data_IF_254057802268
#
_entry.id   IF_254057802268
#
_cell.length_a   1.000
_cell.length_b   1.000
_cell.length_c   1.000
_cell.angle_alpha   90.00
_cell.angle_beta   90.00
_cell.angle_gamma   90.00
#
_symmetry.space_group_name_H-M   'P 1'
#
loop_
_entity.id
_entity.type
_entity.pdbx_description
1 polymer ?
#
# COMPACT_ATOMS: atom_id res chain seq x y z
N UNK A 1 40.06 10.10 -9.52
CA UNK A 1 39.49 11.05 -9.06
C UNK A 1 37.92 10.75 -9.49
N UNK A 2 37.06 10.02 -9.07
CA UNK A 2 35.75 9.15 -9.38
C UNK A 2 34.76 9.90 -8.92
N UNK A 3 33.43 10.07 -9.79
CA UNK A 3 32.32 10.44 -9.65
C UNK A 3 31.43 11.53 -10.52
N UNK A 4 30.76 10.66 -11.09
CA UNK A 4 29.83 11.56 -11.96
C UNK A 4 28.84 10.67 -13.16
N UNK A 5 28.12 9.73 -12.55
CA UNK A 5 27.42 8.82 -13.25
C UNK A 5 26.59 7.90 -12.59
N UNK A 6 25.03 7.92 -12.56
CA UNK A 6 24.23 7.36 -12.03
C UNK A 6 22.92 7.84 -11.71
N UNK A 7 22.31 7.97 -12.66
CA UNK A 7 20.24 8.35 -12.21
C UNK A 7 19.87 8.34 -14.00
N UNK A 8 20.05 7.12 -14.49
CA UNK A 8 19.17 6.61 -15.42
C UNK A 8 18.91 4.85 -15.36
N UNK A 9 18.33 4.90 -14.89
CA UNK A 9 17.77 2.55 -14.84
C UNK A 9 16.78 2.31 -13.61
N UNK A 10 15.12 2.69 -14.06
CA UNK A 10 14.33 1.69 -14.15
C UNK A 10 13.23 2.17 -14.41
N UNK A 11 12.81 2.68 -15.62
CA UNK A 11 11.49 2.67 -16.54
C UNK A 11 11.60 1.64 -17.16
N UNK A 12 12.00 0.43 -17.16
CA UNK A 12 11.26 -0.66 -18.27
C UNK A 12 9.84 -1.03 -17.77
N UNK A 13 8.97 0.17 -18.34
CA UNK A 13 7.98 0.49 -18.54
C UNK A 13 7.50 -0.44 -19.80
N UNK A 14 6.42 -1.50 -19.75
CA UNK A 14 5.91 -2.04 -20.79
C UNK A 14 5.34 -0.71 -21.46
N UNK A 15 5.86 -0.08 -22.21
CA UNK A 15 5.45 1.15 -23.25
C UNK A 15 4.75 0.87 -24.47
N UNK A 16 3.73 -0.20 -24.28
CA UNK A 16 3.15 -0.79 -25.65
C UNK A 16 2.53 0.60 -26.30
N UNK A 17 2.84 1.38 -27.42
CA UNK A 17 2.80 2.68 -27.78
C UNK A 17 1.46 1.93 -28.67
N UNK A 18 0.22 3.19 -27.95
CA UNK A 18 -0.48 3.97 -29.26
C UNK A 18 -1.66 2.66 -30.12
N UNK A 19 -2.71 2.05 -29.51
CA UNK A 19 -4.16 1.64 -29.81
C UNK A 19 -5.00 1.90 -29.17
N UNK A 20 -6.16 2.50 -28.67
CA UNK A 20 -7.33 2.74 -27.56
C UNK A 20 -8.12 1.70 -28.59
N UNK A 21 -7.54 0.49 -28.76
CA UNK A 21 -8.40 -1.21 -28.73
C UNK A 21 -8.54 -1.58 -27.59
N UNK A 22 -10.16 -1.28 -27.03
CA UNK A 22 -10.90 -1.65 -26.20
C UNK A 22 -10.20 -2.69 -24.51
N UNK A 23 -10.34 -1.77 -23.79
CA UNK A 23 -9.17 -2.12 -23.01
C UNK A 23 -10.11 -4.28 -22.13
N UNK A 24 -9.47 -4.68 -22.95
CA UNK A 24 -10.34 -6.11 -22.80
C UNK A 24 -10.30 -6.75 -20.90
N UNK A 25 -8.97 -6.42 -20.50
CA UNK A 25 -8.37 -6.51 -19.23
C UNK A 25 -7.47 -5.89 -19.05
N UNK A 26 -7.41 -5.95 -17.34
CA UNK A 26 -6.30 -4.93 -16.98
C UNK A 26 -5.70 -6.06 -16.16
N UNK A 27 -4.33 -5.99 -15.92
CA UNK A 27 -3.42 -6.84 -14.73
C UNK A 27 -3.01 -5.79 -13.61
N UNK A 28 -3.84 -6.34 -12.25
CA UNK A 28 -3.31 -6.18 -10.85
C UNK A 28 -2.40 -7.37 -9.82
N UNK A 29 -1.63 -6.81 -9.79
CA UNK A 29 -0.97 -7.74 -8.72
C UNK A 29 -0.74 -9.34 -9.48
N UNK A 30 -0.47 -9.36 -10.37
CA UNK A 30 -0.73 -10.45 -11.20
C UNK A 30 -2.12 -11.49 -11.79
N UNK A 31 -3.35 -10.59 -11.23
CA UNK A 31 -4.10 -11.38 -11.77
C UNK A 31 -4.87 -10.32 -12.84
N UNK A 32 -5.21 -10.92 -13.48
CA UNK A 32 -6.48 -10.29 -14.69
C UNK A 32 -7.70 -9.98 -14.38
N UNK A 33 -8.20 -8.70 -14.32
CA UNK A 33 -9.54 -8.65 -14.53
C UNK A 33 -9.53 -8.21 -15.53
N UNK A 34 -10.97 -8.57 -15.94
CA UNK A 34 -12.16 -8.48 -17.15
C UNK A 34 -12.74 -7.44 -17.19
N UNK A 35 -12.97 -6.57 -18.18
CA UNK A 35 -13.82 -4.96 -18.99
C UNK A 35 -15.54 -6.15 -17.16
N UNK A 36 -15.65 -4.74 -17.37
CA UNK A 36 -17.51 -4.69 -16.30
C UNK A 36 -17.76 -3.78 -16.37
N UNK A 37 -19.45 -4.23 -16.73
CA UNK A 37 -20.48 -3.27 -16.95
C UNK A 37 -21.21 -2.11 -15.02
N UNK A 38 -20.09 -2.24 -14.25
CA UNK A 38 -20.08 -2.02 -13.08
C UNK A 38 -20.55 -0.14 -13.15
N UNK A 39 -20.87 0.28 -12.35
CA UNK A 39 -21.18 1.39 -12.69
C UNK A 39 -20.83 2.52 -11.21
N UNK A 40 -19.36 2.92 -11.71
CA UNK A 40 -19.28 3.99 -10.25
C UNK A 40 -20.17 4.41 -9.18
N UNK A 41 -20.71 4.23 -8.15
CA UNK A 41 -21.38 4.26 -7.51
C UNK A 41 -21.17 5.79 -6.51
N UNK A 42 -19.77 6.04 -6.12
CA UNK A 42 -19.91 7.04 -5.69
C UNK A 42 -17.93 7.10 -5.99
N UNK A 43 -17.55 8.58 -6.84
CA UNK A 43 -16.28 8.73 -6.98
C UNK A 43 -15.30 9.18 -5.54
N UNK A 44 -16.09 9.66 -4.58
CA UNK A 44 -15.15 10.39 -3.26
C UNK A 44 -15.00 8.66 -2.90
N UNK A 45 -15.64 7.49 -2.76
CA UNK A 45 -14.89 6.10 -2.51
C UNK A 45 -14.85 5.49 -3.31
N UNK A 46 -13.61 6.24 -4.20
CA UNK A 46 -12.43 5.27 -5.00
C UNK A 46 -11.29 5.59 -4.13
N UNK A 47 -10.52 4.76 -3.80
CA UNK A 47 -9.50 5.15 -3.31
C UNK A 47 -8.52 4.14 -4.20
N UNK A 48 -7.09 5.12 -4.71
CA UNK A 48 -6.13 4.84 -5.53
C UNK A 48 -5.39 3.57 -4.59
N UNK A 49 -5.06 2.88 -5.20
CA UNK A 49 -4.08 2.04 -4.86
C UNK A 49 -2.61 1.71 -5.13
N UNK A 50 -2.48 3.04 -5.53
CA UNK A 50 -0.59 3.44 -5.73
C UNK A 50 -0.35 2.54 -7.31
N UNK A 51 -1.18 2.30 -7.87
CA UNK A 51 -0.81 1.10 -9.23
C UNK A 51 -1.08 2.38 -10.73
N UNK A 52 -0.48 1.87 -11.62
CA UNK A 52 -0.87 2.75 -13.23
C UNK A 52 -1.09 1.26 -13.99
N UNK A 53 -1.88 1.42 -15.05
CA UNK A 53 -2.20 0.75 -15.81
C UNK A 53 -2.04 0.91 -17.66
N UNK A 54 -1.15 0.95 -18.33
CA UNK A 54 -1.45 1.95 -19.36
C UNK A 54 -1.55 3.43 -19.27
N UNK A 55 -0.97 3.43 -17.97
CA UNK A 55 -0.62 5.22 -17.94
C UNK A 55 -2.11 6.01 -16.80
N UNK A 56 -3.23 4.63 -17.05
CA UNK A 56 -4.46 5.21 -16.13
C UNK A 56 -3.95 4.26 -14.73
N UNK A 57 -4.33 5.47 -13.55
CA UNK A 57 -4.36 5.29 -11.87
C UNK A 57 -5.32 4.09 -12.00
N UNK A 58 -4.90 2.77 -10.94
CA UNK A 58 -5.89 2.20 -10.39
C UNK A 58 -6.45 2.63 -9.67
N UNK A 59 -7.85 2.13 -9.40
CA UNK A 59 -8.72 2.66 -8.49
C UNK A 59 -9.49 1.38 -7.31
N UNK A 60 -9.49 1.57 -6.31
CA UNK A 60 -10.50 0.29 -5.58
C UNK A 60 -11.60 0.86 -4.90
N UNK A 61 -12.61 -0.34 -4.52
CA UNK A 61 -13.71 0.59 -4.38
C UNK A 61 -13.86 0.38 -3.00
N UNK A 62 -14.13 1.58 -1.89
CA UNK A 62 -14.24 1.89 -0.63
C UNK A 62 -15.50 1.15 -0.06
N UNK A 63 -16.76 1.19 -0.90
CA UNK A 63 -17.69 0.52 -1.00
C UNK A 63 -17.83 -0.87 -0.61
N UNK A 64 -16.93 -1.75 -1.21
CA UNK A 64 -16.78 -3.28 -1.23
C UNK A 64 -16.39 -3.45 0.46
N UNK A 65 -17.04 -4.63 1.00
CA UNK A 65 -16.24 -5.25 2.24
C UNK A 65 -14.73 -5.65 2.00
N UNK A 66 -14.13 -5.06 3.13
CA UNK A 66 -12.81 -5.04 2.61
C UNK A 66 -12.13 -6.71 2.61
N UNK A 67 -11.86 -7.23 1.35
CA UNK A 67 -11.61 -8.24 0.97
C UNK A 67 -9.85 -8.47 0.99
N UNK A 68 -9.29 -9.61 0.59
CA UNK A 68 -7.86 -9.57 0.29
C UNK A 68 -7.69 -9.13 -0.75
N UNK A 69 -8.36 -9.49 -1.86
CA UNK A 69 -8.24 -8.67 -3.53
C UNK A 69 -9.26 -7.91 -3.63
N UNK A 70 -9.65 -6.85 -3.86
CA UNK A 70 -10.72 -6.12 -4.62
C UNK A 70 -11.61 -6.77 -5.52
N UNK A 71 -12.90 -6.86 -5.58
CA UNK A 71 -13.79 -7.58 -6.64
C UNK A 71 -13.56 -6.78 -8.01
N UNK A 72 -13.76 -5.80 -7.77
CA UNK A 72 -13.80 -4.43 -8.73
C UNK A 72 -12.64 -3.49 -8.62
N UNK A 73 -11.98 -3.10 -9.69
CA UNK A 73 -10.82 -1.98 -10.32
C UNK A 73 -11.27 -1.44 -11.25
N UNK A 74 -11.21 -0.11 -11.38
CA UNK A 74 -11.71 1.05 -11.78
C UNK A 74 -10.57 1.93 -12.28
N UNK A 75 -10.48 2.24 -13.89
CA UNK A 75 -9.39 3.38 -14.29
C UNK A 75 -10.50 4.37 -14.74
N UNK A 76 -9.84 5.84 -14.62
CA UNK A 76 -10.47 7.18 -15.30
C UNK A 76 -9.48 7.77 -16.27
N UNK A 77 -10.20 8.15 -17.54
CA UNK A 77 -9.83 8.63 -18.49
C UNK A 77 -10.64 9.84 -18.84
N UNK A 78 -10.77 10.79 -19.72
CA UNK A 78 -11.80 11.76 -20.09
C UNK A 78 -13.33 11.34 -20.18
N UNK A 79 -13.18 10.26 -20.69
CA UNK A 79 -14.76 9.90 -20.81
C UNK A 79 -15.31 9.16 -19.26
N UNK A 80 -14.44 9.28 -18.35
CA UNK A 80 -15.23 8.71 -17.11
C UNK A 80 -14.06 7.72 -16.30
N UNK A 81 -14.76 6.99 -15.35
CA UNK A 81 -14.50 5.57 -14.95
C UNK A 81 -14.93 4.57 -15.62
N UNK A 82 -13.89 3.42 -15.79
CA UNK A 82 -13.84 2.12 -16.88
C UNK A 82 -13.71 0.87 -15.41
N UNK A 83 -15.02 -0.23 -15.09
CA UNK A 83 -14.76 -1.34 -14.15
C UNK A 83 -14.20 -2.19 -14.88
N UNK A 84 -13.57 -2.98 -14.13
CA UNK A 84 -12.92 -3.66 -14.12
C UNK A 84 -13.36 -5.25 -13.08
N UNK A 85 -13.55 -6.62 -13.46
CA UNK A 85 -14.21 -7.46 -12.33
C UNK A 85 -13.05 -8.33 -12.16
N UNK A 86 -12.88 -9.05 -10.99
CA UNK A 86 -11.21 -10.18 -11.38
C UNK A 86 -12.31 -11.28 -11.27
N UNK A 87 -11.90 -12.36 -11.80
CA UNK A 87 -12.10 -13.81 -12.12
C UNK A 87 -13.27 -14.37 -10.83
N UNK A 88 -14.40 -14.50 -11.22
CA UNK A 88 -15.68 -14.99 -10.02
C UNK A 88 -15.40 -16.22 -9.24
N UNK A 89 -14.16 -16.95 -9.77
CA UNK A 89 -14.11 -18.26 -9.40
C UNK A 89 -12.01 -18.56 -9.71
N UNK A 90 -11.06 -19.03 -8.68
CA UNK A 90 -9.93 -19.65 -8.93
C UNK A 90 -9.04 -19.48 -7.54
N UNK A 91 -8.15 -20.00 -7.74
CA UNK A 91 -7.26 -19.93 -6.36
C UNK A 91 -5.83 -18.98 -7.39
N UNK A 92 -5.33 -18.14 -6.02
CA UNK A 92 -4.82 -17.12 -6.55
C UNK A 92 -3.84 -16.47 -5.54
N UNK A 93 -2.56 -15.91 -5.30
CA UNK A 93 -1.54 -15.43 -4.23
C UNK A 93 -1.94 -14.06 -4.06
N UNK A 94 -2.23 -13.32 -3.52
CA UNK A 94 -2.19 -11.89 -3.22
C UNK A 94 -1.33 -11.25 -2.08
N UNK A 95 -1.01 -9.79 -2.15
CA UNK A 95 -0.22 -9.13 -0.97
C UNK A 95 -1.30 -8.35 -0.88
N UNK A 96 -1.09 -7.55 0.42
CA UNK A 96 -2.35 -6.88 0.77
C UNK A 96 -2.53 -5.58 0.22
N UNK A 97 -1.29 -4.89 -0.37
CA UNK A 97 -1.65 -4.32 -1.42
C UNK A 97 0.08 -4.13 -2.49
N UNK A 98 -0.26 -3.18 -3.30
CA UNK A 98 0.91 -3.52 -4.44
C UNK A 98 2.18 -2.54 -3.98
N UNK A 99 2.30 -0.96 -2.89
CA UNK A 99 3.76 -0.97 -2.77
C UNK A 99 3.81 -0.74 -1.35
N UNK A 100 5.01 -1.17 -0.48
CA UNK A 100 5.30 -1.45 0.70
C UNK A 100 6.41 -0.29 0.48
N UNK A 101 6.45 0.60 1.46
CA UNK A 101 7.68 0.90 2.40
C UNK A 101 9.17 0.17 2.12
N UNK A 102 10.11 0.70 2.43
CA UNK A 102 11.66 0.16 3.26
C UNK A 102 11.21 -0.18 4.39
N UNK A 103 11.24 -1.69 5.02
CA UNK A 103 11.39 -2.17 6.21
C UNK A 103 9.94 -2.51 7.04
N UNK A 104 8.73 -2.09 5.82
CA UNK A 104 7.57 -2.41 5.84
C UNK A 104 7.21 -3.74 6.16
N UNK A 105 6.51 -4.25 6.93
CA UNK A 105 6.02 -5.88 6.49
C UNK A 105 5.51 -5.87 5.44
N UNK A 106 5.53 -6.85 4.76
CA UNK A 106 4.82 -7.66 3.76
C UNK A 106 3.73 -9.01 3.81
N UNK A 107 2.52 -8.42 4.00
CA UNK A 107 1.28 -9.32 4.40
C UNK A 107 1.20 -9.91 2.72
N UNK A 108 1.62 -11.40 2.83
CA UNK A 108 1.14 -12.29 1.50
C UNK A 108 0.25 -13.10 1.85
N UNK A 109 -0.82 -13.97 1.01
CA UNK A 109 -1.43 -14.57 0.81
C UNK A 109 -2.12 -15.52 -0.50
N UNK A 110 -2.72 -16.86 -0.36
CA UNK A 110 -3.04 -17.76 -0.81
C UNK A 110 -4.46 -17.47 -0.44
N UNK A 111 -5.92 -16.98 -1.04
CA UNK A 111 -6.91 -17.17 -1.48
C UNK A 111 -7.67 -18.70 -2.40
N UNK A 112 -8.49 -19.40 -1.73
CA UNK A 112 -8.85 -20.29 -2.49
C UNK A 112 -10.75 -20.33 -2.65
N UNK A 113 -10.86 -19.73 -4.07
CA UNK A 113 -12.47 -19.46 -4.29
C UNK A 113 -12.62 -20.10 -5.50
N UNK A 114 -11.93 -21.33 -5.61
CA UNK A 114 -12.63 -22.43 -6.74
C UNK A 114 -13.36 -23.40 -5.62
N UNK A 115 -13.98 -24.39 -6.42
CA UNK A 115 -15.10 -25.15 -5.98
C UNK A 115 -14.42 -26.06 -4.79
N UNK A 116 -13.31 -26.97 -5.58
CA UNK A 116 -12.13 -27.72 -4.66
C UNK A 116 -11.28 -27.35 -3.66
N UNK A 117 -10.77 -28.21 -2.45
CA UNK A 117 -9.52 -28.09 -1.86
C UNK A 117 -8.15 -27.56 -2.50
N UNK A 118 -7.01 -27.12 -1.91
CA UNK A 118 -5.66 -27.31 -2.49
C UNK A 118 -4.83 -27.89 -1.34
N UNK A 119 -4.21 -28.33 -1.59
CA UNK A 119 -3.39 -29.53 -0.53
C UNK A 119 -2.21 -28.82 -0.79
N UNK A 120 -1.17 -28.31 0.35
CA UNK A 120 -0.04 -27.01 0.14
C UNK A 120 1.04 -28.45 0.60
N UNK A 121 2.09 -28.48 -0.01
CA UNK A 121 3.22 -28.77 0.22
C UNK A 121 3.70 -29.07 1.55
N UNK A 122 3.59 -27.96 2.23
CA UNK A 122 4.44 -27.46 3.71
C UNK A 122 3.55 -26.04 4.35
N UNK A 123 4.00 -25.78 5.55
CA UNK A 123 3.27 -25.07 6.33
C UNK A 123 3.69 -23.53 6.03
N UNK A 124 4.47 -23.32 4.84
CA UNK A 124 4.96 -21.87 4.32
C UNK A 124 5.74 -22.14 2.83
N UNK A 125 4.44 -22.77 2.16
CA UNK A 125 5.68 -23.11 0.83
C UNK A 125 5.50 -22.03 -0.16
N UNK A 126 6.09 -20.78 0.42
CA UNK A 126 6.01 -19.32 -0.41
C UNK A 126 7.63 -19.17 -0.18
N UNK A 127 8.07 -18.52 -1.52
CA UNK A 127 9.40 -17.85 -1.75
C UNK A 127 9.24 -16.52 -1.99
N UNK A 128 10.15 -15.45 -1.43
CA UNK A 128 9.87 -13.88 -2.51
C UNK A 128 11.27 -13.91 -3.49
N UNK A 129 10.69 -13.43 -4.82
CA UNK A 129 11.74 -13.28 -5.62
C UNK A 129 11.74 -11.78 -5.99
N UNK A 130 13.24 -11.20 -6.54
CA UNK A 130 13.32 -10.16 -6.51
C UNK A 130 13.43 -10.02 -8.01
N UNK A 131 13.35 -9.04 -9.24
CA UNK A 131 14.15 -8.91 -9.98
C UNK A 131 14.97 -8.30 -10.18
N UNK A 132 16.01 -8.98 -10.80
CA UNK A 132 17.48 -9.11 -10.82
C UNK A 132 18.42 -8.98 -12.07
N UNK A 133 18.48 -8.05 -13.02
CA UNK A 133 19.18 -8.30 -14.37
C UNK A 133 18.23 -8.49 -14.80
N UNK A 134 16.84 -8.74 -15.45
CA UNK A 134 15.96 -8.58 -15.95
C UNK A 134 15.06 -10.31 -15.79
N UNK A 135 15.20 -11.22 -15.06
CA UNK A 135 15.59 -12.24 -14.44
C UNK A 135 14.69 -12.40 -12.44
N UNK A 136 13.76 -12.87 -12.59
CA UNK A 136 13.33 -13.19 -10.79
C UNK A 136 14.02 -14.27 -10.31
N UNK A 137 14.69 -13.55 -9.56
CA UNK A 137 15.57 -14.47 -8.28
C UNK A 137 14.75 -14.47 -6.85
N UNK A 138 15.02 -15.92 -6.47
CA UNK A 138 14.61 -15.93 -4.96
C UNK A 138 16.00 -15.53 -4.17
N UNK A 139 15.11 -14.25 -3.08
CA UNK A 139 15.78 -13.89 -2.46
C UNK A 139 16.00 -14.56 -0.86
N UNK A 140 14.13 -14.66 -0.36
CA UNK A 140 14.03 -15.19 0.52
C UNK A 140 12.99 -16.46 0.58
N UNK A 141 13.29 -17.53 1.59
CA UNK A 141 12.56 -18.26 1.86
C UNK A 141 12.22 -19.20 3.16
N UNK A 142 11.35 -19.15 3.44
CA UNK A 142 10.83 -19.39 5.11
C UNK A 142 11.54 -21.29 5.23
N UNK A 143 12.10 -21.62 6.34
CA UNK A 143 12.25 -22.52 7.03
C UNK A 143 10.21 -23.16 7.13
N UNK A 144 10.14 -24.55 6.62
CA UNK A 144 8.85 -24.86 6.73
C UNK A 144 8.78 -26.24 7.29
N UNK A 145 7.84 -26.44 8.65
CA UNK A 145 7.95 -28.18 8.43
C UNK A 145 6.84 -29.01 7.56
N UNK A 146 7.28 -29.79 7.33
CA UNK A 146 7.09 -30.46 6.11
C UNK A 146 5.47 -31.32 6.42
N UNK A 147 4.50 -30.73 6.34
CA UNK A 147 3.12 -31.19 6.86
C UNK A 147 2.28 -30.58 5.62
N UNK A 148 1.76 -31.33 5.11
CA UNK A 148 0.45 -31.34 3.80
C UNK A 148 -0.27 -29.99 4.62
N UNK A 149 -0.55 -28.94 3.88
CA UNK A 149 -1.87 -28.24 4.63
C UNK A 149 -2.57 -28.42 3.55
N UNK A 150 -3.76 -28.37 3.45
CA UNK A 150 -5.17 -28.35 3.28
C UNK A 150 -5.50 -26.75 3.22
N UNK A 151 -6.26 -26.28 2.29
CA UNK A 151 -6.86 -25.09 1.92
C UNK A 151 -8.14 -25.45 1.30
N UNK A 152 -9.29 -25.29 1.87
CA UNK A 152 -10.47 -25.43 1.70
C UNK A 152 -11.23 -24.32 0.52
N UNK A 153 -12.28 -24.76 0.10
CA UNK A 153 -12.87 -23.38 -0.50
C UNK A 153 -13.45 -22.29 -0.12
N UNK A 154 -13.15 -20.85 -0.27
CA UNK A 154 -13.76 -19.41 0.54
C UNK A 154 -12.82 -19.51 1.56
N UNK A 155 -11.64 -20.15 1.47
CA UNK A 155 -10.77 -19.46 2.92
C UNK A 155 -9.46 -19.13 2.63
N UNK A 156 -8.46 -18.84 3.06
CA UNK A 156 -7.57 -18.21 2.39
C UNK A 156 -6.33 -18.68 3.53
N UNK A 157 -5.16 -18.31 3.34
CA UNK A 157 -3.94 -18.54 4.33
C UNK A 157 -3.25 -17.21 3.92
N UNK A 158 -2.51 -16.38 5.05
CA UNK A 158 -1.59 -15.30 5.22
C UNK A 158 -0.09 -16.05 5.68
N UNK A 159 0.80 -15.64 5.29
CA UNK A 159 1.96 -15.35 5.61
C UNK A 159 2.48 -13.48 5.77
N UNK A 160 3.68 -13.13 6.82
CA UNK A 160 4.26 -11.79 6.96
C UNK A 160 5.76 -11.93 6.65
N UNK A 161 6.56 -11.39 5.71
CA UNK A 161 7.47 -11.03 5.11
C UNK A 161 7.84 -9.62 5.59
N UNK A 162 9.32 -9.35 6.66
CA UNK A 162 9.50 -8.38 7.02
C UNK A 162 10.90 -7.40 6.50
N UNK A 163 11.16 -8.19 5.05
CA UNK A 163 12.01 -7.63 4.45
C UNK A 163 12.95 -7.95 4.55
N UNK A 164 13.41 -8.87 5.25
CA UNK A 164 15.21 -9.44 4.83
C UNK A 164 15.28 -10.80 3.86
N UNK A 165 16.21 -10.71 3.79
CA UNK A 165 16.83 -12.30 2.58
C UNK A 165 17.18 -13.35 4.11
N UNK A 166 16.87 -14.56 3.29
CA UNK A 166 17.56 -15.72 3.89
C UNK A 166 18.79 -15.18 4.60
N UNK A 167 19.71 -14.46 4.44
CA UNK A 167 21.01 -14.00 5.55
C UNK A 167 20.53 -13.48 6.43
N UNK A 168 19.06 -12.80 6.77
CA UNK A 168 18.63 -11.59 7.62
C UNK A 168 18.90 -10.09 7.48
N UNK A 169 19.43 -10.30 6.10
CA UNK A 169 19.94 -8.82 5.89
C UNK A 169 18.60 -7.92 5.18
N UNK A 170 18.65 -6.84 5.69
CA UNK A 170 17.29 -6.15 5.19
C UNK A 170 17.39 -5.95 3.67
N UNK A 171 16.20 -6.17 2.76
CA UNK A 171 16.27 -6.13 0.98
C UNK A 171 16.08 -4.66 1.13
N UNK A 172 16.55 -3.88 -0.34
CA UNK A 172 16.66 -2.90 -0.86
C UNK A 172 15.15 -2.67 -1.41
N UNK A 173 15.03 -1.45 -2.50
CA UNK A 173 13.77 -1.14 -3.01
C UNK A 173 14.03 -1.35 -4.06
N UNK A 174 12.87 -1.95 -5.09
CA UNK A 174 12.62 -2.57 -6.42
C UNK A 174 11.53 -3.49 -6.31
N UNK A 175 10.90 -4.23 -7.50
CA UNK A 175 9.88 -5.58 -7.52
C UNK A 175 10.05 -6.19 -7.55
N UNK A 176 9.45 -6.87 -6.90
CA UNK A 176 9.11 -8.18 -5.98
C UNK A 176 7.70 -9.43 -6.60
N UNK A 177 8.01 -10.43 -6.34
CA UNK A 177 7.02 -11.36 -5.90
C UNK A 177 7.19 -12.25 -5.25
N UNK A 178 5.52 -12.91 -4.54
CA UNK A 178 5.67 -14.05 -3.93
C UNK A 178 5.21 -15.02 -5.08
N UNK A 179 6.20 -16.37 -4.92
CA UNK A 179 5.77 -17.57 -5.49
C UNK A 179 5.50 -18.65 -4.90
N UNK A 180 4.04 -18.95 -3.93
CA UNK A 180 3.13 -19.52 -3.52
C UNK A 180 3.31 -21.18 -4.30
N UNK A 181 3.86 -22.00 -3.67
CA UNK A 181 4.15 -23.49 -4.47
C UNK A 181 4.38 -23.78 -5.62
N UNK A 182 5.35 -22.45 -6.44
CA UNK A 182 5.77 -22.17 -7.18
C UNK A 182 5.03 -22.27 -8.40
N UNK A 183 3.75 -22.26 -8.00
CA UNK A 183 2.66 -21.96 -8.87
C UNK A 183 1.78 -20.60 -8.90
N UNK A 184 1.30 -20.18 -7.72
CA UNK A 184 1.12 -18.77 -7.69
C UNK A 184 1.71 -17.92 -7.28
N UNK A 185 1.46 -17.00 -8.23
CA UNK A 185 2.51 -15.34 -8.16
C UNK A 185 1.53 -14.34 -7.55
N UNK A 186 2.15 -12.97 -6.93
CA UNK A 186 1.36 -11.89 -6.79
C UNK A 186 2.71 -10.77 -6.83
N UNK A 187 2.34 -10.15 -7.29
CA UNK A 187 3.69 -8.76 -7.37
C UNK A 187 3.11 -7.82 -6.45
N UNK A 188 4.16 -6.94 -6.17
CA UNK A 188 4.47 -5.80 -5.67
C UNK A 188 5.76 -5.22 -5.37
N UNK A 189 5.73 -3.98 -4.94
CA UNK A 189 7.03 -3.12 -4.85
C UNK A 189 7.39 -2.49 -3.54
N UNK A 190 8.73 -2.81 -3.56
CA UNK A 190 9.47 -1.73 -2.24
C UNK A 190 9.30 -0.36 -2.66
N UNK A 191 8.69 -0.12 -2.65
CA UNK A 191 8.97 1.90 -2.83
C UNK A 191 9.46 2.55 -1.75
N UNK A 192 10.00 3.34 -1.94
CA UNK A 192 10.47 4.12 -0.81
C UNK A 192 9.40 5.57 -1.39
N UNK A 193 8.55 6.23 0.20
CA UNK A 193 8.17 7.16 0.26
C UNK A 193 6.58 7.04 -0.39
N UNK A 194 5.83 5.52 -0.69
CA UNK A 194 5.09 5.26 -0.01
C UNK A 194 4.22 5.53 1.10
N UNK A 195 2.87 6.30 1.20
CA UNK A 195 2.31 6.58 2.62
C UNK A 195 1.92 5.33 3.61
N UNK A 196 2.24 5.40 5.46
CA UNK A 196 2.08 3.85 5.74
C UNK A 196 0.87 4.52 6.71
N UNK A 197 0.23 2.74 6.44
CA UNK A 197 -0.85 3.05 7.76
C UNK A 197 -0.92 1.89 8.46
N UNK A 198 -0.96 2.32 9.34
CA UNK A 198 -0.84 1.36 10.85
C UNK A 198 -2.05 1.09 11.91
N UNK A 199 -2.30 -0.13 12.11
CA UNK A 199 -2.88 -0.01 13.77
C UNK A 199 -2.10 -0.66 14.68
N UNK A 200 -2.23 -0.09 16.05
CA UNK A 200 -1.22 -0.08 16.81
C UNK A 200 -2.34 -0.43 18.24
N UNK A 201 -2.07 -1.52 19.31
CA UNK A 201 -2.40 -1.57 20.34
C UNK A 201 -2.15 -0.28 21.45
N UNK A 202 -1.24 0.18 20.54
CA UNK A 202 -0.27 1.71 21.63
C UNK A 202 -1.41 2.92 22.16
N UNK A 203 -1.37 2.89 23.74
CA UNK A 203 -2.32 4.33 24.19
C UNK A 203 -0.92 5.01 24.35
N UNK A 204 -0.97 6.33 23.73
CA UNK A 204 -0.21 7.42 23.45
C UNK A 204 -0.21 8.23 24.63
N UNK A 205 0.68 9.30 25.19
CA UNK A 205 0.61 10.58 25.46
C UNK A 205 1.13 11.20 25.15
N UNK A 206 1.90 12.18 25.18
CA UNK A 206 2.49 13.29 25.09
C UNK A 206 4.32 13.00 25.07
N UNK A 207 4.31 11.97 25.53
CA UNK A 207 6.16 11.91 25.53
C UNK A 207 6.04 10.91 24.79
N UNK A 208 5.71 9.74 24.86
CA UNK A 208 5.61 8.66 23.55
C UNK A 208 5.45 8.89 22.47
N UNK A 209 4.18 9.52 21.88
CA UNK A 209 3.85 10.59 21.25
C UNK A 209 5.19 10.81 20.21
N UNK A 210 5.75 11.82 20.93
CA UNK A 210 6.97 12.25 20.32
C UNK A 210 7.77 12.03 20.03
N UNK A 211 8.36 10.67 20.94
CA UNK A 211 9.68 9.81 20.98
C UNK A 211 9.21 8.59 20.22
N UNK A 212 8.20 8.81 20.03
CA UNK A 212 8.11 7.63 18.73
C UNK A 212 8.23 8.05 17.00
N UNK A 213 7.58 9.57 16.74
CA UNK A 213 6.86 9.99 15.58
C UNK A 213 8.03 11.07 15.39
N UNK A 214 8.84 11.63 16.16
CA UNK A 214 9.80 12.70 15.78
C UNK A 214 11.43 12.43 15.02
N UNK A 215 11.53 10.83 14.94
CA UNK A 215 12.59 10.39 13.66
C UNK A 215 12.28 9.20 13.12
N UNK A 216 10.63 9.05 13.25
CA UNK A 216 9.98 7.88 12.49
C UNK A 216 10.73 8.20 10.67
N UNK A 217 11.28 6.58 10.34
CA UNK A 217 12.14 6.49 9.13
C UNK A 217 11.17 7.19 8.14
N UNK A 218 9.76 6.73 8.29
CA UNK A 218 9.01 6.96 7.33
C UNK A 218 8.56 8.16 6.41
N UNK A 219 9.00 9.42 7.62
CA UNK A 219 8.77 10.49 6.86
C UNK A 219 10.23 11.23 6.06
N UNK A 220 10.93 10.89 6.67
CA UNK A 220 12.28 11.11 5.87
C UNK A 220 12.40 10.22 4.85
N UNK A 221 11.78 8.85 4.22
CA UNK A 221 11.73 8.73 3.33
C UNK A 221 10.85 8.65 2.08
N UNK A 222 10.25 9.64 2.76
CA UNK A 222 8.78 10.16 2.03
C UNK A 222 9.05 11.84 1.65
N UNK A 223 9.87 12.44 2.30
CA UNK A 223 10.37 13.78 2.14
C UNK A 223 11.45 13.58 1.29
N UNK A 224 11.85 12.95 1.34
CA UNK A 224 13.42 12.00 -0.04
C UNK A 224 12.22 11.94 -1.46
N UNK A 225 11.63 11.25 -1.30
CA UNK A 225 10.75 11.05 -2.70
C UNK A 225 9.59 12.62 -3.28
N UNK A 226 9.09 12.93 -1.96
CA UNK A 226 8.01 14.00 -2.31
C UNK A 226 8.76 15.48 -2.21
N UNK A 227 9.61 15.99 -3.12
CA UNK A 227 10.18 16.91 -2.60
C UNK A 227 9.22 18.64 -3.17
N UNK A 228 7.99 18.21 -4.04
CA UNK A 228 7.47 19.45 -4.30
C UNK A 228 6.01 19.25 -4.24
N UNK A 229 5.20 20.05 -3.45
CA UNK A 229 3.96 20.01 -2.66
C UNK A 229 2.90 20.01 -4.37
N UNK A 230 1.61 18.70 -4.49
CA UNK A 230 0.98 19.45 -5.26
C UNK A 230 -0.17 18.78 -5.33
N UNK A 231 -1.37 19.48 -5.23
CA UNK A 231 -2.84 18.74 -5.49
C UNK A 231 -3.07 17.65 -5.29
N UNK A 232 -2.45 17.76 -6.51
CA UNK A 232 -2.66 16.26 -7.49
C UNK A 232 -2.18 14.82 -6.45
N UNK A 233 -0.68 15.08 -6.04
CA UNK A 233 0.33 14.40 -5.41
C UNK A 233 -0.34 14.24 -4.15
N UNK A 234 -1.45 15.25 -3.44
CA UNK A 234 -2.14 14.77 -2.15
C UNK A 234 -3.43 13.68 -1.96
N UNK A 235 -4.38 14.07 -3.36
CA UNK A 235 -5.07 13.41 -3.46
C UNK A 235 -4.98 11.72 -3.45
N UNK A 236 -3.10 11.92 -4.40
CA UNK A 236 -3.16 10.70 -4.33
C UNK A 236 -2.73 9.77 -3.17
N UNK A 237 -1.96 10.46 -2.96
CA UNK A 237 -1.17 10.04 -1.04
C UNK A 237 -2.55 9.95 -0.20
N UNK A 238 -3.13 10.30 -0.19
CA UNK A 238 -4.32 10.29 0.48
C UNK A 238 -5.25 8.92 0.13
N UNK A 239 -5.34 9.13 -1.00
CA UNK A 239 -6.23 7.69 -1.74
C UNK A 239 -5.56 6.29 -1.22
N UNK A 240 -4.22 6.41 -1.65
CA UNK A 240 -3.52 5.51 -1.39
C UNK A 240 -3.74 5.17 0.34
N UNK A 241 -3.73 5.80 1.29
CA UNK A 241 -3.28 5.73 2.70
C UNK A 241 -5.19 5.04 2.61
N UNK A 242 -6.03 5.41 2.32
CA UNK A 242 -7.39 5.19 2.25
C UNK A 242 -7.77 3.84 2.16
N UNK A 243 -6.58 3.46 0.81
CA UNK A 243 -6.74 2.09 0.20
C UNK A 243 -5.87 1.08 1.25
N UNK A 244 -5.00 1.64 1.68
CA UNK A 244 -4.05 0.67 2.78
C UNK A 244 -4.91 0.81 4.09
N UNK A 245 -6.03 1.55 4.43
CA UNK A 245 -6.66 1.84 5.58
C UNK A 245 -7.48 0.24 5.58
N UNK A 246 -8.58 0.52 4.26
CA UNK A 246 -9.38 -0.28 3.94
C UNK A 246 -8.81 -1.76 3.69
N UNK A 247 -7.69 -1.96 3.31
CA UNK A 247 -7.07 -3.45 3.29
C UNK A 247 -7.20 -4.54 4.68
N UNK A 248 -6.56 -3.27 5.35
CA UNK A 248 -6.13 -3.28 6.81
C UNK A 248 -7.36 -3.67 7.58
N UNK A 249 -8.63 -3.58 7.40
CA UNK A 249 -9.92 -3.51 7.50
C UNK A 249 -10.26 -2.59 8.82
N UNK A 250 -9.46 -1.48 8.78
CA UNK A 250 -9.91 -0.30 9.16
C UNK A 250 -11.09 0.14 8.64
N UNK A 251 -11.36 1.69 9.91
CA UNK A 251 -12.02 2.21 8.40
C UNK A 251 -11.49 3.67 8.02
N UNK A 252 -11.67 3.31 6.72
CA UNK A 252 -11.90 4.76 5.51
C UNK A 252 -12.06 5.67 6.38
N UNK A 253 -13.38 5.63 6.09
CA UNK A 253 -14.26 7.33 6.54
C UNK A 253 -13.62 7.92 7.59
N UNK A 254 -13.52 7.48 8.85
CA UNK A 254 -12.84 7.55 10.05
C UNK A 254 -11.56 8.26 9.00
N UNK A 255 -10.26 7.31 8.77
CA UNK A 255 -9.69 7.95 7.90
C UNK A 255 -9.56 9.09 7.25
N UNK A 256 -10.76 9.20 6.46
CA UNK A 256 -11.08 10.10 5.65
C UNK A 256 -11.37 11.48 6.26
N UNK A 257 -12.15 11.96 7.37
CA UNK A 257 -12.70 12.41 7.70
C UNK A 257 -10.93 13.32 9.00
N UNK A 258 -10.43 12.28 9.43
CA UNK A 258 -8.98 12.79 10.24
C UNK A 258 -8.03 13.58 9.57
N UNK A 259 -8.26 12.83 8.17
CA UNK A 259 -6.67 13.73 6.78
C UNK A 259 -7.99 15.23 7.48
N UNK A 260 -9.22 15.16 6.61
CA UNK A 260 -9.49 16.45 6.42
C UNK A 260 -9.29 17.35 7.60
N UNK A 261 -9.59 16.66 8.87
CA UNK A 261 -9.55 17.48 10.12
C UNK A 261 -8.45 18.36 9.77
N UNK A 262 -6.95 17.40 10.13
CA UNK A 262 -5.84 18.00 10.01
C UNK A 262 -5.65 18.64 9.45
N UNK A 263 -6.02 18.69 7.89
CA UNK A 263 -5.42 19.75 6.90
C UNK A 263 -6.27 21.17 6.80
N UNK A 264 -7.73 20.74 6.94
CA UNK A 264 -8.26 22.28 7.62
C UNK A 264 -7.83 22.99 9.16
N UNK A 265 -6.38 22.59 9.67
CA UNK A 265 -5.98 22.93 10.67
C UNK A 265 -4.56 23.43 10.51
N UNK A 266 -4.16 22.60 9.60
CA UNK A 266 -2.75 23.20 9.15
C UNK A 266 -2.58 23.86 7.65
N UNK A 267 -3.72 24.97 8.00
CA UNK A 267 -4.43 26.18 6.78
C UNK A 267 -3.36 27.01 5.92
N UNK A 268 -2.02 26.94 6.13
CA UNK A 268 -0.83 27.60 5.14
C UNK A 268 -0.16 26.66 4.96
N UNK A 269 0.14 25.15 4.86
CA UNK A 269 0.97 24.21 5.12
C UNK A 269 0.67 23.53 3.53
N UNK A 270 2.03 23.50 2.38
CA UNK A 270 2.37 22.93 1.47
C UNK A 270 2.71 21.47 1.88
N UNK A 271 1.70 20.59 2.59
CA UNK A 271 2.01 19.23 3.74
C UNK A 271 1.48 18.23 2.86
N UNK A 272 2.01 16.94 2.91
CA UNK A 272 1.72 15.64 2.33
C UNK A 272 1.94 14.78 3.45
N UNK A 273 0.38 14.05 3.85
CA UNK A 273 0.12 12.83 4.92
C UNK A 273 1.36 11.85 4.70
N UNK A 274 2.46 11.36 5.53
CA UNK A 274 3.30 10.47 5.59
C UNK A 274 3.13 9.01 5.96
N UNK A 275 2.28 9.25 7.33
CA UNK A 275 2.54 7.91 8.14
C UNK A 275 0.62 8.60 8.75
N UNK A 276 -0.82 7.20 9.09
CA UNK A 276 -1.07 7.12 9.58
C UNK A 276 -1.14 6.31 10.62
N UNK A 277 -1.59 6.39 12.22
CA UNK A 277 -1.89 5.08 12.73
C UNK A 277 -3.02 5.55 13.42
N UNK A 278 -3.64 4.75 13.55
CA UNK A 278 -4.97 4.10 14.54
C UNK A 278 -4.46 3.62 15.52
N UNK A 279 -4.39 3.78 16.68
CA UNK A 279 -4.42 4.08 17.77
C UNK A 279 -4.95 4.81 18.83
N UNK A 280 -4.73 4.03 20.15
CA UNK A 280 -5.65 5.66 21.48
C UNK A 280 -4.15 6.18 21.86
N UNK A 281 -5.18 7.47 22.51
CA UNK A 281 -4.66 8.45 22.88
C UNK A 281 -4.93 8.93 24.09
N UNK A 282 -4.99 8.58 25.17
CA UNK A 282 -4.99 9.02 26.91
C UNK A 282 -6.62 8.06 27.08
N UNK A 283 -6.62 6.63 26.51
CA UNK A 283 -7.36 6.33 26.47
C UNK A 283 -8.19 6.27 25.40
N UNK A 284 -8.43 7.23 24.78
CA UNK A 284 -9.25 7.17 23.95
C UNK A 284 -8.83 6.98 22.21
N UNK A 285 -9.69 6.28 21.62
CA UNK A 285 -9.64 5.98 20.25
C UNK A 285 -9.08 7.07 18.87
N UNK A 286 -7.91 6.76 18.41
CA UNK A 286 -8.18 8.25 17.39
C UNK A 286 -7.05 7.79 16.02
N UNK A 287 -7.47 8.73 15.17
CA UNK A 287 -5.75 8.66 14.22
C UNK A 287 -4.40 9.41 14.63
N UNK A 288 -3.85 8.76 14.39
CA UNK A 288 -2.18 9.61 14.40
C UNK A 288 -2.05 10.42 13.34
N UNK A 289 -1.97 11.33 12.39
CA UNK A 289 -1.57 11.91 11.06
C UNK A 289 -0.49 12.45 11.06
N UNK A 290 0.87 11.80 10.50
CA UNK A 290 2.22 12.38 10.39
C UNK A 290 1.53 13.18 9.15
N UNK A 291 2.33 14.37 9.07
CA UNK A 291 2.54 15.23 7.67
C UNK A 291 3.98 15.92 7.68
N UNK A 292 4.58 15.75 6.45
CA UNK A 292 5.83 16.01 5.84
C UNK A 292 5.69 17.33 4.80
N UNK A 293 6.96 18.19 5.10
CA UNK A 293 6.44 19.53 4.26
C UNK A 293 7.20 19.29 3.15
N UNK A 294 7.92 17.80 2.67
CA UNK A 294 8.93 17.54 1.92
C UNK A 294 10.36 18.10 2.02
N UNK A 295 11.18 17.93 1.23
CA UNK A 295 12.75 18.49 1.34
C UNK A 295 13.02 19.37 1.02
N UNK A 296 11.98 20.90 1.21
CA UNK A 296 12.48 22.02 0.71
C UNK A 296 13.71 22.39 1.13
N UNK A 297 14.68 22.68 0.44
CA UNK A 297 16.17 23.32 0.27
C UNK A 297 17.46 22.15 1.53
N UNK A 298 17.05 20.86 1.65
CA UNK A 298 17.99 19.84 1.85
C UNK A 298 18.17 19.75 3.55
N UNK A 299 17.29 20.32 4.26
CA UNK A 299 17.35 20.41 5.43
C UNK A 299 15.52 19.28 5.39
N UNK A 300 16.08 18.42 6.58
CA UNK A 300 15.41 16.87 7.17
C UNK A 300 13.68 18.09 7.00
N UNK A 301 13.02 17.47 6.46
CA UNK A 301 11.41 17.88 6.71
C UNK A 301 11.23 18.45 7.78
N UNK A 302 10.58 19.39 8.11
CA UNK A 302 9.58 19.87 8.91
C UNK A 302 8.72 18.78 9.03
N UNK A 303 8.72 18.13 10.27
CA UNK A 303 6.83 17.00 10.23
C UNK A 303 6.09 18.14 11.53
N UNK A 304 4.76 17.35 11.27
CA UNK A 304 3.68 18.16 12.15
C UNK A 304 3.10 16.68 12.45
N UNK A 305 2.45 16.78 13.43
CA UNK A 305 1.50 15.36 13.83
C UNK A 305 -0.01 15.91 14.47
N UNK A 306 -1.14 15.42 14.09
CA UNK A 306 -2.57 15.69 14.57
C UNK A 306 -2.57 14.11 15.34
N UNK A 307 -3.72 14.56 16.42
CA UNK A 307 -4.37 13.45 16.73
C UNK A 307 -5.70 13.59 17.09
N UNK A 308 -6.36 13.00 15.70
CA UNK A 308 -7.63 12.93 15.56
C UNK A 308 -8.52 12.25 16.66
N UNK A 309 -9.22 12.61 17.22
CA UNK A 309 -10.28 11.52 17.74
C UNK A 309 -11.39 11.05 16.79
N UNK A 310 -11.44 9.72 17.08
CA UNK A 310 -12.01 8.86 15.84
C UNK A 310 -13.36 9.31 16.05
N UNK A 311 -14.44 9.74 17.35
CA UNK A 311 -15.75 9.52 17.75
C UNK A 311 -16.05 10.85 16.92
N UNK A 312 -15.56 12.09 17.46
CA UNK A 312 -15.70 13.76 17.29
C UNK A 312 -15.20 14.11 16.19
N UNK A 313 -14.18 13.81 15.49
CA UNK A 313 -13.45 14.14 14.76
C UNK A 313 -12.64 15.26 14.70
N UNK A 314 -12.37 15.55 15.92
CA UNK A 314 -11.41 17.00 16.50
C UNK A 314 -10.17 16.86 16.94
N UNK A 315 -9.38 17.86 16.63
CA UNK A 315 -8.01 17.35 16.95
C UNK A 315 -8.07 17.48 19.11
N UNK A 316 -7.31 16.79 18.99
CA UNK A 316 -7.30 16.50 20.29
C UNK A 316 -5.93 16.51 21.23
N UNK A 317 -5.21 16.57 20.08
CA UNK A 317 -3.49 16.81 19.94
C UNK A 317 -3.09 17.64 19.22
N UNK A 318 -1.84 18.31 19.03
CA UNK A 318 -0.75 18.66 18.27
C UNK A 318 0.75 18.79 18.37
N UNK A 319 1.68 18.98 17.55
CA UNK A 319 2.58 18.98 17.76
C UNK A 319 3.37 19.32 16.68
N UNK A 320 4.36 20.74 16.53
CA UNK A 320 5.26 20.92 15.13
C UNK A 320 7.13 20.61 15.60
N UNK A 321 7.54 20.18 14.74
CA UNK A 321 9.04 20.10 14.71
C UNK A 321 9.61 21.88 15.47
N UNK A 322 8.84 22.87 15.78
CA UNK A 322 9.49 23.85 16.53
C UNK A 322 8.94 24.55 18.18
#
# INVERSE_FOLDING_TARGET
>A
MRAALFLAAIAAMFMICGCVGGMGTIEYMGLKYGSSTHDVASADKLYYTGETWGGAKLYAPGWESPGKVPSLLFTSDAAGYHAFSKPAVGIYAYSLYAHYNLGEPVTIGLMNEAAGKVDLKNAAPWEIQALQGGAWKTIYQPVAAQVITTLENGTYREWTWDQRDNGGEAVCAGEYRVAIDGKYMAYFNITPGSPVVRAEATDYDNKTLRDTFWDAKEHKAFGEHYKEYADEARRDVEGQMLFKAWMKGLDPDKLQSALKTARDNASTLNMLPCLAVHASYGGQPCWIIVYNWGMANESPGHIRYYVVDDAAGKIIQFETCR
#
